data_IF_538862611454
#
_entry.id   IF_538862611454
#
_cell.length_a   1.000
_cell.length_b   1.000
_cell.length_c   1.000
_cell.angle_alpha   90.00
_cell.angle_beta   90.00
_cell.angle_gamma   90.00
#
_symmetry.space_group_name_H-M   'P 1'
#
loop_
_entity.id
_entity.type
_entity.pdbx_description
1 polymer ?
#
# COMPACT_ATOMS: atom_id res chain seq x y z
N UNK A 1 13.21 5.29 12.83
CA UNK A 1 13.19 5.47 11.18
C UNK A 1 13.86 6.69 11.03
N UNK A 2 14.99 6.93 9.77
CA UNK A 2 15.20 8.54 10.11
C UNK A 2 14.26 9.15 8.91
N UNK A 3 14.25 9.99 8.84
CA UNK A 3 13.63 11.18 7.93
C UNK A 3 14.27 10.72 6.35
N UNK A 4 15.51 10.22 6.51
CA UNK A 4 15.98 10.23 5.15
C UNK A 4 16.25 9.20 4.17
N UNK A 5 15.37 8.14 4.79
CA UNK A 5 14.87 7.04 4.48
C UNK A 5 14.14 7.77 3.24
N UNK A 6 12.91 8.36 3.69
CA UNK A 6 11.99 8.38 2.61
C UNK A 6 11.51 9.81 2.01
N UNK A 7 11.35 10.16 0.61
CA UNK A 7 10.67 11.41 0.26
C UNK A 7 9.75 11.60 0.26
N UNK A 8 8.70 10.83 0.61
CA UNK A 8 7.15 11.14 1.22
C UNK A 8 6.76 10.45 1.77
N UNK A 9 5.53 10.54 2.65
CA UNK A 9 5.39 9.63 3.62
C UNK A 9 3.62 10.14 3.80
N UNK A 10 2.11 9.20 3.00
CA UNK A 10 1.38 9.78 3.62
C UNK A 10 0.34 8.39 4.58
N UNK A 11 -0.38 9.33 4.91
CA UNK A 11 -1.20 8.08 5.45
C UNK A 11 -1.30 8.49 7.25
N UNK A 12 -1.85 7.62 7.81
CA UNK A 12 -2.00 7.39 9.11
C UNK A 12 -0.31 7.31 10.14
N UNK A 13 -0.22 7.85 11.23
CA UNK A 13 0.95 7.60 11.90
C UNK A 13 1.02 6.20 12.68
N UNK A 14 -0.17 5.83 12.56
CA UNK A 14 -0.13 3.70 13.34
C UNK A 14 -0.84 3.19 12.08
N UNK A 15 -0.37 2.73 11.08
CA UNK A 15 -0.99 2.34 10.05
C UNK A 15 -1.17 1.01 10.10
N UNK A 16 -1.97 0.29 9.74
CA UNK A 16 -1.86 -0.99 9.54
C UNK A 16 -1.13 -1.97 8.88
N UNK A 17 -0.86 -0.99 7.60
CA UNK A 17 -0.25 -1.87 6.51
C UNK A 17 0.37 -0.36 5.41
N UNK A 18 1.87 -0.68 5.25
CA UNK A 18 2.97 0.17 4.88
C UNK A 18 3.25 -0.11 3.55
N UNK A 19 2.73 0.93 2.71
CA UNK A 19 3.71 0.17 0.79
C UNK A 19 4.67 1.04 0.75
N UNK A 20 5.90 0.68 0.49
CA UNK A 20 6.49 1.05 -0.14
C UNK A 20 7.23 1.40 -1.82
N UNK A 21 7.08 2.40 -2.54
CA UNK A 21 7.37 2.50 -3.70
C UNK A 21 8.40 3.43 -4.38
N UNK A 22 9.41 3.31 -5.79
CA UNK A 22 10.40 3.84 -5.70
C UNK A 22 10.23 5.46 -5.77
N UNK A 23 8.78 5.35 -6.68
CA UNK A 23 9.08 7.14 -7.67
C UNK A 23 7.61 7.43 -7.10
N UNK A 24 7.85 8.65 -6.38
CA UNK A 24 6.92 9.95 -6.00
C UNK A 24 5.92 9.87 -7.39
N UNK A 25 4.79 10.25 -7.47
CA UNK A 25 3.68 10.79 -8.18
C UNK A 25 4.16 12.48 -8.32
N UNK A 26 3.85 12.94 -9.47
CA UNK A 26 3.24 14.33 -9.85
C UNK A 26 2.76 14.73 -8.96
N UNK A 27 2.55 15.75 -7.82
CA UNK A 27 1.78 16.63 -7.45
C UNK A 27 0.96 17.89 -7.67
N UNK A 28 -0.32 18.19 -7.40
CA UNK A 28 -0.70 19.62 -7.71
C UNK A 28 0.09 20.64 -6.29
N UNK A 29 0.15 21.71 -6.52
CA UNK A 29 0.48 22.82 -5.28
C UNK A 29 -0.73 22.68 -4.43
N UNK A 30 0.01 22.57 -3.25
CA UNK A 30 -0.79 22.09 -2.07
C UNK A 30 -1.22 20.62 -1.73
N UNK A 31 -1.30 20.17 -2.39
CA UNK A 31 -1.99 19.19 -2.89
C UNK A 31 -2.19 18.26 -1.07
N UNK A 32 -2.91 17.84 -0.79
CA UNK A 32 -3.53 17.29 0.76
C UNK A 32 -3.89 16.27 0.23
N UNK A 33 -3.22 15.17 1.19
CA UNK A 33 -3.54 13.80 1.59
C UNK A 33 -5.49 13.49 2.45
N UNK A 34 -5.40 15.08 3.07
CA UNK A 34 -7.02 14.81 3.70
C UNK A 34 -8.31 15.48 2.61
N UNK A 35 -7.80 16.30 1.76
CA UNK A 35 -8.30 16.53 0.94
C UNK A 35 -9.64 15.42 -0.13
N UNK A 36 -10.87 16.22 0.54
CA UNK A 36 -12.20 14.86 -0.22
C UNK A 36 -11.36 14.30 -1.69
N UNK A 37 -10.91 14.82 -2.61
CA UNK A 37 -10.58 14.95 -3.73
C UNK A 37 -9.49 14.45 -3.96
N UNK A 38 -8.08 13.95 -3.06
CA UNK A 38 -7.01 13.77 -3.23
C UNK A 38 -6.39 12.38 -4.21
N UNK A 39 -6.97 11.48 -4.39
CA UNK A 39 -6.82 10.52 -4.90
C UNK A 39 -7.00 10.77 -6.51
N UNK A 40 -8.18 11.66 -6.91
CA UNK A 40 -8.99 11.98 -7.70
C UNK A 40 -7.78 13.04 -8.08
N UNK A 41 -7.38 13.78 -7.68
CA UNK A 41 -6.28 14.44 -8.57
C UNK A 41 -5.27 13.84 -8.47
N UNK A 42 -4.68 13.06 -7.81
CA UNK A 42 -3.03 12.27 -7.80
C UNK A 42 -3.41 11.13 -9.40
N UNK A 43 -4.46 11.00 -9.65
CA UNK A 43 -4.78 10.49 -10.61
C UNK A 43 -4.88 11.25 -11.86
N UNK A 44 -5.54 12.38 -11.76
CA UNK A 44 -6.00 13.38 -12.98
C UNK A 44 -4.55 13.48 -13.25
N UNK A 45 -3.58 13.95 -12.87
CA UNK A 45 -1.82 14.53 -13.39
C UNK A 45 -1.14 13.26 -13.57
N UNK A 46 -1.38 12.01 -12.63
CA UNK A 46 -0.53 10.87 -13.39
C UNK A 46 -0.95 9.73 -14.02
N UNK A 47 -2.16 9.46 -14.11
CA UNK A 47 -2.84 8.69 -15.14
C UNK A 47 -3.00 7.55 -15.12
N UNK A 48 -3.14 6.44 -15.72
CA UNK A 48 -3.55 5.32 -15.87
C UNK A 48 -2.48 4.81 -14.56
N UNK A 49 -1.10 4.97 -14.60
CA UNK A 49 -0.14 4.54 -14.02
C UNK A 49 -0.15 4.58 -12.04
N UNK A 50 -0.66 6.06 -11.90
CA UNK A 50 -1.23 5.98 -10.39
C UNK A 50 -2.94 5.53 -10.12
N UNK A 51 -3.58 5.28 -11.02
CA UNK A 51 -4.95 4.50 -11.10
C UNK A 51 -4.56 3.46 -10.96
N UNK A 52 -3.54 2.36 -11.18
CA UNK A 52 -3.61 0.79 -10.91
C UNK A 52 -3.32 0.91 -9.44
N UNK A 53 -2.09 1.81 -9.26
CA UNK A 53 -1.54 1.54 -7.61
C UNK A 53 -2.55 2.16 -6.71
N UNK A 54 -3.15 3.01 -6.52
CA UNK A 54 -4.27 3.12 -5.74
C UNK A 54 -5.50 2.44 -6.03
N UNK A 55 -5.29 2.28 -6.80
CA UNK A 55 -6.20 0.52 -6.99
C UNK A 55 -6.02 -0.75 -6.48
N UNK A 56 -4.47 -1.22 -6.56
CA UNK A 56 -4.03 -2.23 -6.23
C UNK A 56 -4.35 -2.09 -4.50
N UNK A 57 -3.81 -0.92 -3.92
CA UNK A 57 -3.85 -0.74 -2.49
C UNK A 57 -5.20 -0.84 -1.96
N UNK A 58 -6.00 -0.01 -2.45
CA UNK A 58 -7.41 0.07 -1.86
C UNK A 58 -7.90 -1.42 -1.73
N UNK A 59 -7.74 -2.36 -2.85
CA UNK A 59 -8.13 -3.90 -2.79
C UNK A 59 -7.63 -4.73 -1.55
N UNK A 60 -6.44 -4.27 -1.33
CA UNK A 60 -5.74 -5.15 -0.48
C UNK A 60 -6.38 -4.82 0.80
N UNK A 61 -5.98 -3.18 1.03
CA UNK A 61 -6.60 -2.95 2.21
C UNK A 61 -8.60 -2.78 2.34
N UNK A 62 -8.88 -3.82 1.89
CA UNK A 62 -10.43 -3.73 1.72
C UNK A 62 -10.56 -5.40 2.62
N UNK A 63 -11.53 -5.55 3.35
CA UNK A 63 -11.48 -6.64 4.23
C UNK A 63 -12.82 -6.88 4.01
N UNK A 64 -13.37 -7.00 3.51
CA UNK A 64 -14.96 -7.73 3.08
C UNK A 64 -14.83 -9.11 2.50
N UNK A 65 -15.48 -9.97 3.34
CA UNK A 65 -15.16 -11.51 2.45
C UNK A 65 -16.19 -11.69 1.16
N UNK A 66 -17.00 -10.52 0.95
CA UNK A 66 -17.47 -11.08 -0.33
C UNK A 66 -17.23 -9.93 -1.32
N UNK A 67 -15.72 -10.10 -1.42
CA UNK A 67 -15.81 -8.96 -2.60
C UNK A 67 -15.51 -9.89 -3.69
N UNK A 68 -16.64 -9.74 -4.84
CA UNK A 68 -16.17 -9.93 -6.41
C UNK A 68 -15.01 -8.44 -6.24
N UNK A 69 -14.06 -8.76 -6.04
CA UNK A 69 -12.70 -7.72 -6.76
C UNK A 69 -13.02 -7.21 -7.80
N UNK A 70 -13.31 -7.90 -8.66
CA UNK A 70 -13.61 -6.88 -9.83
C UNK A 70 -14.70 -6.10 -9.72
N UNK A 71 -15.81 -5.96 -9.36
CA UNK A 71 -17.25 -5.32 -9.38
C UNK A 71 -17.16 -4.65 -7.99
N UNK A 72 -16.82 -5.20 -7.14
CA UNK A 72 -16.59 -4.01 -5.66
C UNK A 72 -16.85 -2.93 -5.31
N UNK A 73 -18.12 -2.53 -4.98
CA UNK A 73 -18.61 -1.13 -4.78
C UNK A 73 -17.31 -1.18 -3.67
N UNK A 74 -17.24 -1.36 -2.28
CA UNK A 74 -15.98 -1.16 -1.32
C UNK A 74 -14.76 -1.14 -1.46
N UNK A 75 -14.35 -1.29 -1.90
CA UNK A 75 -12.41 -1.08 -2.48
C UNK A 75 -12.68 0.44 -2.95
N UNK A 76 -13.47 0.55 -3.76
CA UNK A 76 -13.53 1.90 -4.13
C UNK A 76 -14.00 3.25 -3.51
N UNK A 77 -14.78 3.03 -2.60
CA UNK A 77 -15.09 3.75 -1.19
C UNK A 77 -13.69 3.96 -0.47
N UNK A 78 -12.92 2.69 -0.19
CA UNK A 78 -11.51 2.31 0.14
C UNK A 78 -10.46 3.52 -0.03
N UNK A 79 -10.54 3.36 -1.53
CA UNK A 79 -9.35 4.33 -2.82
C UNK A 79 -9.36 5.58 -2.13
N UNK A 80 -11.14 6.00 -2.77
CA UNK A 80 -11.34 7.52 -2.48
C UNK A 80 -11.17 8.08 -1.11
N UNK A 81 -10.81 7.23 -0.40
CA UNK A 81 -10.11 7.45 1.30
C UNK A 81 -9.21 6.99 1.80
N UNK A 82 -8.05 6.26 0.85
CA UNK A 82 -7.05 5.62 1.03
C UNK A 82 -6.01 6.48 1.95
N UNK A 83 -5.73 6.92 2.08
CA UNK A 83 -5.13 8.11 3.23
C UNK A 83 -5.31 8.60 4.20
N UNK A 84 -6.87 8.44 4.55
CA UNK A 84 -7.08 9.19 6.03
C UNK A 84 -6.93 8.31 7.33
N UNK A 85 -7.11 9.12 7.95
CA UNK A 85 -7.27 8.88 9.66
C UNK A 85 -8.58 7.95 10.34
N UNK A 86 -8.65 6.85 11.25
CA UNK A 86 -9.64 6.51 11.83
C UNK A 86 -10.70 7.88 12.74
N UNK A 87 -9.94 8.43 12.90
CA UNK A 87 -10.85 9.80 13.63
C UNK A 87 -11.25 11.00 12.59
N UNK A 88 -10.94 11.05 11.56
CA UNK A 88 -11.20 11.96 10.71
C UNK A 88 -12.93 12.03 10.29
N UNK A 89 -13.40 12.71 11.41
CA UNK A 89 -14.79 12.46 11.99
C UNK A 89 -15.55 14.02 10.95
N UNK A 90 -14.82 14.42 10.06
CA UNK A 90 -15.27 15.55 9.32
C UNK A 90 -16.52 15.14 8.52
N UNK A 91 -16.92 13.36 8.07
CA UNK A 91 -18.04 13.53 7.28
C UNK A 91 -19.06 12.92 8.28
N UNK A 92 -19.80 13.58 8.50
CA UNK A 92 -21.10 13.05 9.44
C UNK A 92 -21.94 12.65 8.35
N UNK A 93 -22.02 12.15 7.31
CA UNK A 93 -23.00 11.70 6.46
C UNK A 93 -23.10 10.50 6.54
N UNK A 94 -24.08 9.13 6.38
CA UNK A 94 -25.12 8.40 6.80
C UNK A 94 -24.39 7.45 5.96
N UNK A 95 -23.23 7.05 5.50
CA UNK A 95 -22.05 5.90 4.90
C UNK A 95 -21.70 5.61 5.81
N UNK A 96 -21.80 5.38 7.16
CA UNK A 96 -20.80 4.58 8.24
C UNK A 96 -20.66 3.40 8.52
N UNK A 97 -21.18 2.92 7.61
CA UNK A 97 -20.82 1.16 6.73
C UNK A 97 -19.83 1.33 5.74
N UNK A 98 -18.93 2.12 6.16
CA UNK A 98 -17.70 1.86 5.34
C UNK A 98 -17.18 0.52 5.33
N UNK A 99 -16.71 -0.23 4.48
CA UNK A 99 -16.45 -1.11 4.48
C UNK A 99 -14.95 -1.50 5.53
N UNK A 100 -15.04 -2.62 6.12
CA UNK A 100 -14.06 -2.84 6.70
C UNK A 100 -12.59 -2.87 6.02
N UNK A 101 -11.63 -1.76 6.75
CA UNK A 101 -10.74 -1.56 6.08
C UNK A 101 -9.41 -1.90 6.74
N UNK A 102 -8.01 -2.35 6.43
CA UNK A 102 -6.34 -1.92 7.17
C UNK A 102 -6.08 -0.05 6.39
N UNK A 103 -5.78 0.36 7.55
CA UNK A 103 -5.25 1.84 7.43
C UNK A 103 -3.94 1.78 6.61
N UNK A 104 -3.73 2.06 5.90
CA UNK A 104 -2.50 2.21 4.69
C UNK A 104 -2.00 3.66 5.32
N UNK A 105 -0.28 3.32 5.09
CA UNK A 105 0.12 4.16 4.64
C UNK A 105 1.41 4.01 3.38
N UNK A 106 1.34 4.61 2.42
CA UNK A 106 2.51 4.97 1.61
C UNK A 106 3.77 5.56 1.92
N UNK A 107 5.04 4.97 1.67
CA UNK A 107 6.20 5.47 1.46
C UNK A 107 6.80 5.71 0.22
N UNK A 108 7.84 6.48 -0.17
CA UNK A 108 8.35 6.68 -0.93
C UNK A 108 9.87 6.92 -0.50
N UNK A 109 10.72 5.37 -0.97
CA UNK A 109 12.07 5.32 -1.00
C UNK A 109 13.10 6.15 -1.41
N UNK A 110 13.77 6.79 -1.17
CA UNK A 110 14.60 7.71 -1.09
C UNK A 110 15.42 6.43 -2.52
N UNK A 111 16.24 7.30 -3.67
CA UNK A 111 17.02 6.65 -4.48
C UNK A 111 18.41 6.34 -4.19
N UNK A 112 18.55 7.17 -3.14
CA UNK A 112 20.14 7.69 -1.91
C UNK A 112 20.29 7.08 -0.99
N UNK A 113 19.28 6.29 -0.94
CA UNK A 113 19.48 5.51 0.12
C UNK A 113 20.97 4.76 0.70
N UNK A 114 21.03 4.61 1.84
CA UNK A 114 21.59 3.30 2.05
C UNK A 114 21.68 2.38 2.31
N UNK A 115 21.91 1.53 1.37
CA UNK A 115 21.90 0.11 1.04
C UNK A 115 22.33 -1.17 2.32
N UNK A 116 23.11 -0.66 2.57
CA UNK A 116 24.08 -1.14 3.87
C UNK A 116 23.37 -0.94 4.96
N UNK A 117 22.68 -0.14 5.39
CA UNK A 117 21.59 -0.31 6.32
C UNK A 117 20.91 -1.03 6.22
N UNK A 118 20.76 -2.05 7.04
CA UNK A 118 19.86 -2.87 7.54
C UNK A 118 18.49 -2.14 7.91
N UNK A 119 17.45 -2.47 7.27
CA UNK A 119 16.55 -1.57 7.71
C UNK A 119 15.27 -2.34 8.43
N UNK A 120 15.12 -1.82 9.74
CA UNK A 120 14.50 -2.82 10.74
C UNK A 120 12.75 -2.39 10.80
N UNK A 121 12.37 -3.50 10.39
CA UNK A 121 10.52 -3.08 10.33
C UNK A 121 9.98 -3.52 11.37
N UNK A 122 9.17 -2.80 11.60
CA UNK A 122 7.97 -3.03 13.20
C UNK A 122 7.56 -4.45 13.06
N UNK A 123 7.17 -4.94 13.60
CA UNK A 123 6.37 -6.17 13.97
C UNK A 123 4.86 -5.80 14.46
N UNK A 124 4.26 -4.55 14.71
CA UNK A 124 3.12 -3.96 14.57
C UNK A 124 2.05 -3.96 13.22
N UNK A 125 3.55 -3.46 12.23
CA UNK A 125 2.05 -3.35 10.90
C UNK A 125 2.59 -4.58 10.02
N UNK A 126 1.92 -4.19 8.83
CA UNK A 126 2.65 -4.67 7.65
C UNK A 126 3.40 -4.44 6.60
N UNK A 127 4.17 -4.87 6.05
CA UNK A 127 4.92 -4.28 5.53
C UNK A 127 5.29 -4.87 3.99
N UNK A 128 5.06 -3.78 2.66
CA UNK A 128 4.55 -4.24 1.88
C UNK A 128 5.87 -3.83 0.49
N UNK A 129 6.60 -4.32 0.02
CA UNK A 129 8.04 -3.63 -0.56
C UNK A 129 7.16 -4.32 -1.74
N UNK A 130 6.85 -2.90 -3.04
CA UNK A 130 6.16 -3.31 -4.23
C UNK A 130 8.07 -2.95 -5.57
N UNK A 131 8.04 -4.56 -6.00
CA UNK A 131 8.94 -4.12 -7.00
C UNK A 131 9.96 -4.53 -6.56
N UNK A 132 11.34 -4.65 -7.31
CA UNK A 132 12.71 -5.08 -6.93
C UNK A 132 13.32 -4.21 -6.82
N UNK A 133 13.05 -2.90 -7.40
CA UNK A 133 13.66 -1.85 -6.93
C UNK A 133 13.93 -1.74 -5.65
N UNK A 134 12.36 -1.37 -5.30
CA UNK A 134 12.19 -0.94 -3.35
C UNK A 134 13.17 -2.07 -2.56
N UNK A 135 12.62 -3.58 -2.72
CA UNK A 135 13.08 -3.85 -2.21
C UNK A 135 15.06 -3.96 -1.96
N UNK A 136 15.76 -3.98 -3.21
CA UNK A 136 17.06 -3.25 -3.03
C UNK A 136 17.78 -2.47 -2.81
N UNK A 137 16.48 -1.20 -2.45
CA UNK A 137 16.85 0.16 -1.56
C UNK A 137 16.68 -0.21 -0.32
N UNK A 138 16.09 -1.62 0.09
CA UNK A 138 15.15 -1.49 1.40
C UNK A 138 16.34 -2.77 1.82
N UNK A 139 17.60 -2.66 1.62
CA UNK A 139 18.42 -3.70 1.63
C UNK A 139 18.63 -5.40 1.32
N UNK A 140 16.82 -5.61 0.81
CA UNK A 140 16.52 -6.99 0.97
C UNK A 140 17.30 -7.76 -0.70
N UNK A 141 18.80 -7.41 -0.27
CA UNK A 141 19.80 -8.36 -1.56
C UNK A 141 19.57 -9.88 -1.77
N UNK A 142 19.11 -10.31 -0.79
CA UNK A 142 18.96 -11.88 -0.28
C UNK A 142 17.34 -12.55 -0.18
N UNK A 143 16.94 -13.11 -0.94
CA UNK A 143 15.47 -13.38 -0.38
C UNK A 143 15.36 -14.99 -0.20
N UNK A 144 16.36 -15.50 0.06
CA UNK A 144 16.43 -17.10 0.30
C UNK A 144 15.50 -17.44 1.73
N UNK A 145 15.37 -16.07 2.70
CA UNK A 145 14.79 -16.57 3.95
C UNK A 145 13.27 -16.52 3.83
N UNK A 146 13.11 -15.73 2.88
CA UNK A 146 11.37 -15.49 2.31
C UNK A 146 10.98 -16.38 2.24
N UNK A 147 10.13 -17.11 2.07
CA UNK A 147 8.87 -17.82 2.31
C UNK A 147 7.66 -17.97 0.99
N UNK A 148 7.67 -18.66 -0.37
CA UNK A 148 6.66 -18.24 -1.25
C UNK A 148 5.50 -18.83 -0.70
N UNK A 149 4.49 -17.54 -0.88
CA UNK A 149 3.04 -17.79 -1.29
C UNK A 149 2.10 -18.34 -2.41
N UNK A 150 3.14 -18.33 -3.72
CA UNK A 150 2.51 -18.84 -4.53
C UNK A 150 3.64 -19.80 -5.58
N UNK A 151 3.27 -20.46 -6.32
CA UNK A 151 4.47 -21.46 -7.01
C UNK A 151 4.94 -20.73 -7.82
N UNK A 152 5.14 -19.26 -8.60
CA UNK A 152 5.71 -18.87 -9.12
C UNK A 152 6.39 -17.79 -8.72
N UNK A 153 6.47 -18.09 -7.10
CA UNK A 153 7.60 -17.06 -6.41
C UNK A 153 7.43 -15.53 -6.34
N UNK A 154 6.07 -15.06 -6.79
CA UNK A 154 5.44 -13.61 -7.05
C UNK A 154 5.77 -12.56 -5.90
N UNK A 155 5.18 -13.59 -4.54
CA UNK A 155 5.01 -13.02 -3.28
C UNK A 155 5.73 -14.07 -2.47
N UNK A 156 6.58 -13.16 -1.56
CA UNK A 156 7.57 -13.68 -0.61
C UNK A 156 7.35 -13.24 0.43
N UNK A 157 6.95 -14.08 1.43
CA UNK A 157 6.89 -13.64 3.01
C UNK A 157 7.65 -14.00 4.01
N UNK A 158 8.18 -12.93 5.33
CA UNK A 158 8.80 -13.14 6.28
C UNK A 158 8.35 -12.39 7.33
N UNK A 159 7.64 -12.89 8.41
CA UNK A 159 6.90 -12.25 9.58
C UNK A 159 6.05 -11.20 8.66
N UNK A 160 5.51 -9.55 9.69
CA UNK A 160 5.30 -9.01 8.75
C UNK A 160 5.52 -8.35 7.73
N UNK A 161 7.00 -8.58 6.93
CA UNK A 161 7.14 -7.77 5.51
C UNK A 161 6.74 -9.25 4.54
N UNK A 162 5.91 -8.44 3.12
CA UNK A 162 5.91 -8.89 2.06
C UNK A 162 6.89 -8.02 1.23
N UNK A 163 7.61 -9.02 -0.05
CA UNK A 163 7.79 -8.95 -1.23
C UNK A 163 7.49 -9.15 -1.95
N UNK A 164 6.71 -8.37 -3.11
CA UNK A 164 5.65 -8.03 -4.05
C UNK A 164 6.24 -7.67 -5.13
N UNK A 165 5.47 -8.08 -6.33
CA UNK A 165 5.73 -7.64 -7.91
C UNK A 165 5.48 -5.60 -7.57
N UNK A 166 5.66 -5.00 -8.51
CA UNK A 166 5.08 -3.90 -8.40
C UNK A 166 3.64 -3.53 -8.89
N UNK A 167 3.07 -2.76 -8.31
CA UNK A 167 1.66 -2.24 -8.38
C UNK A 167 1.40 -1.52 -9.47
N UNK A 168 1.68 -3.04 -10.87
CA UNK A 168 0.99 -2.66 -11.77
C UNK A 168 0.20 -4.18 -12.18
N UNK A 169 -1.07 -4.22 -12.72
CA UNK A 169 -2.18 -5.33 -13.02
C UNK A 169 -1.78 -6.26 -14.08
N UNK A 170 -0.26 -5.81 -14.62
CA UNK A 170 0.54 -6.77 -15.69
C UNK A 170 1.10 -8.05 -14.97
N UNK A 171 1.49 -7.31 -13.45
CA UNK A 171 2.39 -8.48 -12.62
C UNK A 171 1.68 -8.56 -11.51
N UNK A 172 0.93 -7.93 -10.90
CA UNK A 172 -0.08 -7.86 -9.60
C UNK A 172 -1.51 -8.17 -10.02
N UNK A 173 -1.94 -9.39 -10.50
CA UNK A 173 -3.11 -9.85 -10.58
C UNK A 173 -3.89 -10.07 -9.48
N UNK A 174 -5.54 -9.74 -9.76
CA UNK A 174 -6.24 -10.17 -8.61
C UNK A 174 -6.61 -11.80 -7.72
N UNK A 175 -5.46 -12.49 -8.57
CA UNK A 175 -5.52 -13.38 -7.85
C UNK A 175 -4.21 -13.35 -6.63
N UNK A 176 -3.06 -12.28 -6.72
CA UNK A 176 -2.44 -12.25 -6.28
C UNK A 176 -2.22 -11.52 -5.24
N UNK A 177 -3.51 -10.29 -5.59
CA UNK A 177 -4.16 -9.31 -4.41
C UNK A 177 -4.56 -9.79 -3.32
N UNK A 178 -5.36 -11.25 -4.00
CA UNK A 178 -6.36 -12.39 -2.91
C UNK A 178 -5.05 -13.14 -2.01
N UNK A 179 -4.44 -13.29 -2.76
CA UNK A 179 -3.18 -14.13 -2.26
C UNK A 179 -2.54 -13.41 -0.62
N UNK A 180 -2.25 -12.15 -1.10
CA UNK A 180 -2.01 -10.94 -0.20
C UNK A 180 -3.02 -10.67 0.82
N UNK A 181 -4.21 -10.78 0.55
CA UNK A 181 -4.89 -10.44 1.18
C UNK A 181 -5.31 -11.50 2.25
N UNK A 182 -5.16 -12.28 2.27
CA UNK A 182 -5.36 -13.92 3.01
C UNK A 182 -4.39 -13.81 3.57
N UNK A 183 -2.67 -13.43 3.63
CA UNK A 183 -1.45 -13.86 4.38
C UNK A 183 -2.11 -12.42 5.70
N UNK A 184 -2.35 -11.87 5.53
CA UNK A 184 -2.46 -10.30 6.01
C UNK A 184 -3.58 -10.65 7.25
N UNK A 185 -3.47 -10.92 7.89
CA UNK A 185 -4.78 -11.21 9.32
C UNK A 185 -5.44 -10.31 9.87
N UNK A 186 -6.59 -9.76 9.79
CA UNK A 186 -8.00 -8.92 10.05
C UNK A 186 -7.33 -8.89 11.60
N UNK A 187 -6.63 -7.59 12.17
CA UNK A 187 -6.79 -7.67 13.74
C UNK A 187 -8.02 -7.53 13.69
N UNK A 188 -9.03 -8.41 14.46
CA UNK A 188 -10.09 -8.88 15.34
C UNK A 188 -10.21 -7.60 16.31
#
# INVERSE_FOLDING_TARGET
MSSDCFSHVWGPMNPDIIFYLPTPPALPAHWCTYDANAITQLVDLNGNHWRKIVTIMAKICCLEPDINIEKGIHWKLIRDQLFSQPNDTQTKDKHRDLARRLYCQLRIVNPNIDENKNQTFSSQCWHILCGKEVQHRMGILDASQYIALDQQQKILHKQTVLLTPYLDYRQYSNALIELTRQQIPSHQ
#
